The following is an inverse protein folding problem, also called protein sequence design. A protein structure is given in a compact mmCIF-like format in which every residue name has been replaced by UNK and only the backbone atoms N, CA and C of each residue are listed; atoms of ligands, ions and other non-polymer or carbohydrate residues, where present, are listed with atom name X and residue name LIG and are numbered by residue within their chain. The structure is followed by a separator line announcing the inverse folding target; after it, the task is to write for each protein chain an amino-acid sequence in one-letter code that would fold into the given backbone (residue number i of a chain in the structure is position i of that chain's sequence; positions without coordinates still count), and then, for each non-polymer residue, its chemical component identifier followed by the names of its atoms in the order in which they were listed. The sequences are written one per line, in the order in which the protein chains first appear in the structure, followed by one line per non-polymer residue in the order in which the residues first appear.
data_IF_334027089546
#
_entry.id   IF_334027089546
#
_cell.length_a   1.000
_cell.length_b   1.000
_cell.length_c   1.000
_cell.angle_alpha   90.00
_cell.angle_beta   90.00
_cell.angle_gamma   90.00
#
_symmetry.space_group_name_H-M   'P 1'
#
loop_
_entity.id
_entity.type
_entity.pdbx_description
1 polymer ?
#
# COMPACT_ATOMS: atom_id res chain seq x y z
N UNK A 1 0.68 16.37 8.29
CA UNK A 1 0.71 15.38 7.92
C UNK A 1 1.01 14.45 7.29
N UNK A 2 2.13 13.95 6.76
CA UNK A 2 2.08 13.52 5.29
C UNK A 2 1.25 12.57 4.95
N UNK A 3 0.30 12.41 3.54
CA UNK A 3 -0.59 11.27 3.52
C UNK A 3 -0.10 10.95 1.87
N UNK A 4 -0.62 9.75 1.61
CA UNK A 4 -0.45 9.27 0.30
C UNK A 4 -0.95 8.67 -0.37
N UNK A 5 -1.60 8.61 -2.06
CA UNK A 5 -2.57 7.95 -2.64
C UNK A 5 -1.58 6.90 -3.65
N UNK A 6 -1.58 5.56 -3.48
CA UNK A 6 -0.71 4.88 -4.32
C UNK A 6 -1.69 3.79 -5.24
N UNK A 7 -1.44 3.52 -6.45
CA UNK A 7 -2.15 3.15 -7.09
C UNK A 7 -1.48 1.80 -7.80
N UNK A 8 -1.88 0.81 -7.29
CA UNK A 8 -1.64 -0.51 -8.08
C UNK A 8 -2.14 -1.26 -8.93
N UNK A 9 -1.53 -1.88 -9.88
CA UNK A 9 -2.18 -2.26 -10.97
C UNK A 9 -1.46 -3.68 -10.57
N UNK A 10 -2.15 -4.67 -10.45
CA UNK A 10 -1.78 -6.34 -10.08
C UNK A 10 -1.92 -7.38 -11.50
N UNK A 11 -1.40 -8.30 -11.28
CA UNK A 11 -1.63 -9.17 -12.40
C UNK A 11 -3.02 -10.06 -12.67
N UNK A 12 -3.11 -9.69 -14.06
CA UNK A 12 -4.84 -10.46 -14.19
C UNK A 12 -4.98 -11.76 -13.42
N UNK A 13 -4.56 -12.37 -13.62
CA UNK A 13 -4.28 -13.94 -13.08
C UNK A 13 -3.53 -13.91 -11.47
N UNK A 14 -3.51 -13.28 -10.77
CA UNK A 14 -2.86 -12.37 -9.79
C UNK A 14 -4.05 -11.70 -8.49
N UNK A 15 -4.96 -11.89 -8.72
CA UNK A 15 -5.88 -10.79 -7.98
C UNK A 15 -6.50 -11.39 -7.02
N UNK A 16 -6.53 -12.60 -6.71
CA UNK A 16 -6.78 -13.01 -5.06
C UNK A 16 -5.57 -13.61 -4.79
N UNK A 17 -4.43 -13.52 -5.20
CA UNK A 17 -3.00 -13.69 -4.42
C UNK A 17 -3.04 -12.11 -3.82
N UNK A 18 -3.16 -11.45 -4.86
CA UNK A 18 -3.15 -9.55 -4.49
C UNK A 18 -3.39 -9.43 -2.86
N UNK A 19 -5.03 -9.57 -3.19
CA UNK A 19 -6.01 -9.25 -2.05
C UNK A 19 -5.44 -9.90 -0.80
N UNK A 20 -4.92 -11.20 -0.85
CA UNK A 20 -4.47 -11.80 -0.01
C UNK A 20 -3.41 -11.22 0.89
N UNK A 21 -2.54 -10.84 -0.26
CA UNK A 21 -1.07 -10.12 0.51
C UNK A 21 -1.19 -8.85 0.79
N UNK A 22 -1.98 -8.37 -0.02
CA UNK A 22 -2.39 -6.65 0.85
C UNK A 22 -3.14 -6.74 2.14
N UNK A 23 -4.34 -7.56 2.19
CA UNK A 23 -5.07 -7.90 3.31
C UNK A 23 -3.88 -8.26 4.53
N UNK A 24 -2.70 -9.00 4.57
CA UNK A 24 -1.85 -9.33 5.46
C UNK A 24 -0.79 -8.37 6.03
N UNK A 25 -0.56 -7.45 4.82
CA UNK A 25 0.52 -6.65 4.52
C UNK A 25 -0.06 -5.17 5.29
N UNK A 26 -1.72 -5.37 5.40
CA UNK A 26 -2.14 -4.15 6.26
C UNK A 26 -2.25 -4.33 7.59
N UNK A 27 -2.70 -5.72 7.75
CA UNK A 27 -2.42 -5.79 9.50
C UNK A 27 -1.16 -6.10 9.99
N UNK A 28 -0.25 -6.40 9.59
CA UNK A 28 1.35 -6.06 9.51
C UNK A 28 1.63 -4.94 9.92
N UNK A 29 1.26 -4.14 8.78
CA UNK A 29 1.58 -2.59 9.03
C UNK A 29 1.24 -1.90 10.39
N UNK A 30 -0.25 -2.23 10.47
CA UNK A 30 -1.25 -1.98 11.72
C UNK A 30 -0.47 -1.91 12.73
N UNK A 31 0.04 -3.45 13.05
CA UNK A 31 0.61 -4.25 14.29
C UNK A 31 1.78 -3.72 14.72
N UNK A 32 2.66 -3.30 13.65
CA UNK A 32 4.36 -2.94 13.71
C UNK A 32 4.41 -1.64 13.74
N UNK A 33 3.71 -0.35 13.08
CA UNK A 33 3.73 0.82 12.72
C UNK A 33 3.11 1.52 13.20
N UNK A 34 3.48 2.50 14.30
CA UNK A 34 2.58 3.16 15.57
C UNK A 34 2.44 4.28 14.78
N UNK A 35 2.99 5.14 13.65
CA UNK A 35 3.39 6.21 13.17
C UNK A 35 2.53 6.17 12.01
N UNK A 36 1.71 5.06 11.37
CA UNK A 36 0.95 5.04 10.39
C UNK A 36 -0.03 4.96 10.88
N UNK A 37 -1.20 6.08 10.34
CA UNK A 37 -2.79 6.17 11.24
C UNK A 37 -3.53 6.12 10.09
N UNK A 38 -3.09 5.92 9.07
CA UNK A 38 -3.97 5.42 8.02
C UNK A 38 -3.73 4.24 6.99
N UNK A 39 -3.78 3.29 6.54
CA UNK A 39 -3.41 2.70 5.93
C UNK A 39 -4.52 1.37 5.10
N UNK A 40 -5.15 1.78 4.25
CA UNK A 40 -6.21 1.03 4.04
C UNK A 40 -6.07 0.44 2.10
N UNK A 41 -6.72 -0.49 1.86
CA UNK A 41 -6.26 -0.76 0.09
C UNK A 41 -8.05 -1.02 0.03
N UNK A 42 -7.94 -0.38 -1.08
CA UNK A 42 -9.49 -0.55 -1.76
C UNK A 42 -9.15 -1.40 -3.07
N UNK A 43 -10.08 -1.70 -4.00
CA UNK A 43 -10.36 -2.23 -5.16
C UNK A 43 -10.88 -1.59 -6.10
N UNK A 44 -10.28 -0.91 -7.22
CA UNK A 44 -11.71 -0.16 -8.05
C UNK A 44 -12.64 -1.34 -8.29
N UNK A 45 -13.47 -0.84 -8.46
CA UNK A 45 -15.21 -1.22 -8.41
C UNK A 45 -15.37 -1.88 -10.01
N UNK A 46 -14.70 -0.91 -10.88
CA UNK A 46 -14.86 -0.72 -12.41
C UNK A 46 -13.31 -1.54 -13.04
N UNK A 47 -12.68 -1.63 -12.32
CA UNK A 47 -11.04 -2.49 -12.26
C UNK A 47 -10.67 -3.44 -11.65
N UNK A 48 -11.26 -4.50 -11.79
CA UNK A 48 -10.66 -5.47 -10.73
C UNK A 48 -9.14 -5.56 -10.19
N UNK A 49 -8.14 -5.36 -11.67
CA UNK A 49 -6.84 -5.36 -11.23
C UNK A 49 -6.25 -4.26 -10.81
N UNK A 50 -6.95 -2.95 -10.46
CA UNK A 50 -6.26 -2.00 -9.82
C UNK A 50 -7.10 -1.46 -8.34
N UNK A 51 -5.94 -1.77 -7.53
CA UNK A 51 -6.17 -1.52 -6.11
C UNK A 51 -5.56 0.06 -5.63
N UNK A 52 -6.41 0.96 -4.58
CA UNK A 52 -5.71 2.08 -4.13
C UNK A 52 -5.92 2.25 -2.87
N UNK A 53 -4.47 2.53 -2.66
CA UNK A 53 -4.26 2.66 -1.27
C UNK A 53 -4.33 4.16 -0.43
N UNK A 54 -4.86 4.42 0.44
CA UNK A 54 -5.19 5.45 1.19
C UNK A 54 -4.21 5.25 2.55
N UNK A 55 -3.14 6.27 2.45
CA UNK A 55 -2.18 6.40 3.77
C UNK A 55 -1.51 7.47 4.08
N UNK A 56 -1.93 7.46 5.70
CA UNK A 56 -1.68 8.70 6.56
C UNK A 56 -0.61 8.44 7.71
N UNK A 57 0.62 9.14 7.81
CA UNK A 57 1.44 9.68 8.65
C UNK A 57 1.33 10.57 9.63
N UNK A 58 1.66 10.24 10.93
CA UNK A 58 1.71 11.09 12.24
C UNK A 58 3.24 12.26 11.54
N UNK A 59 4.05 12.14 11.01
CA UNK A 59 5.01 12.65 10.28
C UNK A 59 5.90 12.41 9.36
N UNK A 60 7.00 12.51 8.61
CA UNK A 60 7.67 12.26 7.94
C UNK A 60 8.83 10.83 8.20
N UNK A 61 9.12 11.30 9.27
CA UNK A 61 10.11 10.13 9.90
C UNK A 61 9.39 8.82 9.86
N UNK A 62 8.17 8.96 10.46
CA UNK A 62 6.85 7.62 10.34
C UNK A 62 6.41 7.12 8.74
N UNK A 63 6.37 7.82 8.03
CA UNK A 63 6.36 7.77 6.21
C UNK A 63 8.09 7.02 6.11
N UNK A 64 8.87 7.69 6.57
CA UNK A 64 10.02 6.66 5.95
C UNK A 64 10.51 5.27 6.18
N UNK A 65 9.91 5.53 7.72
CA UNK A 65 10.01 4.42 8.82
C UNK A 65 9.12 3.31 7.91
N UNK A 66 7.75 3.22 7.32
CA UNK A 66 7.12 2.17 6.68
C UNK A 66 7.79 2.29 5.25
N UNK A 67 8.38 3.17 5.00
CA UNK A 67 9.18 2.64 3.57
C UNK A 67 9.86 1.46 3.49
N UNK A 68 10.96 1.76 4.85
CA UNK A 68 12.29 0.81 5.32
C UNK A 68 11.30 -0.29 5.24
N UNK A 69 9.98 -0.80 6.25
CA UNK A 69 9.47 -1.84 6.25
C UNK A 69 8.70 -2.56 5.38
N UNK A 70 8.39 -1.77 4.14
CA UNK A 70 8.32 -2.13 3.24
C UNK A 70 8.87 -3.27 2.35
N UNK A 71 10.41 -3.10 1.93
CA UNK A 71 11.21 -3.70 1.55
C UNK A 71 11.59 -5.18 2.09
N UNK A 72 11.32 -5.44 2.93
CA UNK A 72 10.75 -6.68 3.77
C UNK A 72 9.50 -7.53 3.12
N UNK A 73 8.33 -6.76 1.95
CA UNK A 73 7.59 -7.37 1.78
C UNK A 73 8.21 -7.65 0.06
N UNK A 74 8.66 -6.74 -0.37
CA UNK A 74 9.41 -6.25 -2.20
C UNK A 74 8.63 -8.30 -2.48
N UNK A 75 9.44 -9.51 -2.60
CA UNK A 75 8.87 -9.97 -3.19
C UNK A 75 7.48 -10.64 -3.39
N UNK A 76 6.68 -10.13 -2.12
CA UNK A 76 5.28 -10.42 -2.49
C UNK A 76 5.10 -9.15 -3.63
N UNK A 77 5.36 -8.17 -3.30
CA UNK A 77 4.74 -7.29 -4.15
C UNK A 77 5.43 -7.30 -5.82
N UNK A 78 6.41 -8.31 -5.77
CA UNK A 78 6.87 -8.48 -7.13
C UNK A 78 6.11 -9.40 -7.77
N UNK A 79 5.63 -10.59 -6.78
CA UNK A 79 4.69 -11.79 -7.37
C UNK A 79 3.23 -11.12 -8.39
N UNK A 80 3.02 -10.13 -7.56
CA UNK A 80 1.41 -9.79 -8.18
C UNK A 80 1.27 -8.57 -8.67
N UNK A 81 2.53 -7.57 -8.91
CA UNK A 81 2.29 -6.26 -9.42
C UNK A 81 2.37 -6.24 -10.79
N UNK A 82 1.61 -5.89 -11.81
CA UNK A 82 1.82 -5.38 -13.19
C UNK A 82 2.24 -4.00 -12.99
N UNK A 83 3.66 -3.83 -13.08
CA UNK A 83 4.53 -2.41 -13.41
C UNK A 83 4.72 -1.77 -11.92
N UNK A 84 5.04 -0.68 -12.34
CA UNK A 84 5.42 0.17 -10.78
C UNK A 84 4.12 1.01 -10.53
N UNK A 85 3.92 0.88 -8.74
CA UNK A 85 3.14 1.66 -8.19
C UNK A 85 2.72 3.20 -8.60
N UNK A 86 1.96 4.01 -8.92
CA UNK A 86 1.83 5.25 -8.67
C UNK A 86 1.45 5.70 -7.64
N UNK A 87 2.61 6.39 -6.94
CA UNK A 87 2.59 7.02 -5.97
C UNK A 87 2.25 8.71 -5.71
N UNK A 88 1.26 9.55 -5.31
CA UNK A 88 0.99 10.74 -5.31
C UNK A 88 0.98 11.06 -3.64
N UNK A 89 2.01 11.50 -3.45
CA UNK A 89 2.96 12.16 -1.87
C UNK A 89 1.17 13.49 -2.02
N UNK A 90 0.39 14.01 -0.76
CA UNK A 90 0.31 14.52 -0.28
C UNK A 90 0.28 15.65 1.31
N UNK A 91 -0.14 16.64 1.31
CA UNK A 91 0.23 17.69 2.61
C UNK A 91 -1.47 17.47 3.24
N UNK A 92 -1.64 16.96 4.71
CA UNK A 92 -3.00 17.42 5.03
C UNK A 92 -3.00 18.67 5.88
N UNK A 93 -3.83 19.17 4.73
CA UNK A 93 -4.12 20.70 5.55
C UNK A 93 -5.02 20.97 6.88
#
# INVERSE_FOLDING_TARGET
MPSVVATLKVKQDKIEEAKSFLRTLAANVRANEPGTKAYVFHQKKDDPTVFVAYEKYESDEAFKQHGQNLRAHGAGFVAVLDGRPEIVLLDEI
#
